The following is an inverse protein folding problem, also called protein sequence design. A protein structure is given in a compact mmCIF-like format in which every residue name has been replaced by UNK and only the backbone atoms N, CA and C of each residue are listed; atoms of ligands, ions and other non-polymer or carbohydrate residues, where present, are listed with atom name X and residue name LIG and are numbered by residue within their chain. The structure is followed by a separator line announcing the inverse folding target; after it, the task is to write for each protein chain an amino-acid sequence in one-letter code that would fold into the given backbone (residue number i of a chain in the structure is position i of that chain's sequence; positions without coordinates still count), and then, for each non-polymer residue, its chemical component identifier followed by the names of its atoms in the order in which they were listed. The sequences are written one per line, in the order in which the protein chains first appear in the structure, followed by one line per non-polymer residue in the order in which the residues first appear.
data_IF_235289209915
#
_entry.id   IF_235289209915
#
_cell.length_a   1.000
_cell.length_b   1.000
_cell.length_c   1.000
_cell.angle_alpha   90.00
_cell.angle_beta   90.00
_cell.angle_gamma   90.00
#
_symmetry.space_group_name_H-M   'P 1'
#
loop_
_entity.id
_entity.type
_entity.pdbx_description
1 polymer ?
#
# COMPACT_ATOMS: atom_id res chain seq x y z
N UNK A 1 -3.43 26.97 14.38
CA UNK A 1 -4.00 25.95 13.06
C UNK A 1 -5.05 25.16 13.23
N UNK A 2 -6.08 24.54 13.14
CA UNK A 2 -6.36 23.26 13.67
C UNK A 2 -5.69 22.11 12.94
N UNK A 3 -5.17 21.13 13.65
CA UNK A 3 -4.39 19.80 12.85
C UNK A 3 -5.81 19.30 12.17
N UNK A 4 -5.67 19.06 11.19
CA UNK A 4 -7.16 17.90 10.47
C UNK A 4 -6.90 16.82 10.83
N UNK A 5 -8.09 16.35 11.22
CA UNK A 5 -8.15 15.16 11.83
C UNK A 5 -7.63 13.98 10.98
N UNK A 6 -7.20 12.95 11.21
CA UNK A 6 -6.95 12.29 10.46
C UNK A 6 -7.86 11.36 9.79
N UNK A 7 -8.11 11.79 8.11
CA UNK A 7 -9.17 11.04 7.45
C UNK A 7 -8.58 9.75 7.27
N UNK A 8 -9.40 8.86 8.32
CA UNK A 8 -9.61 7.39 8.19
C UNK A 8 -10.12 6.36 7.05
N UNK A 9 -10.05 7.42 5.73
CA UNK A 9 -10.29 6.67 4.19
C UNK A 9 -8.83 6.41 3.79
N UNK A 10 -8.84 5.32 3.86
CA UNK A 10 -7.47 4.74 2.83
C UNK A 10 -7.66 5.28 1.55
N UNK A 11 -6.64 5.59 1.25
CA UNK A 11 -5.88 6.53 0.44
C UNK A 11 -6.00 5.19 -1.32
N UNK A 12 -6.12 4.28 -0.81
CA UNK A 12 -6.38 3.27 -1.87
C UNK A 12 -7.64 2.41 -1.30
N UNK A 13 -8.48 2.42 -2.90
CA UNK A 13 -9.55 1.01 -2.43
C UNK A 13 -9.25 0.10 -3.67
N UNK A 14 -8.97 -1.32 -2.95
CA UNK A 14 -8.56 -2.44 -4.06
C UNK A 14 -9.60 -2.64 -4.59
N UNK A 15 -9.60 -2.73 -5.69
CA UNK A 15 -10.83 -3.05 -7.37
C UNK A 15 -11.79 -4.82 -6.49
N UNK A 16 -12.91 -4.54 -6.31
CA UNK A 16 -13.61 -5.73 -5.78
C UNK A 16 -13.29 -6.87 -6.76
N UNK A 17 -13.39 -8.26 -6.07
CA UNK A 17 -13.31 -9.41 -7.35
C UNK A 17 -11.81 -9.99 -7.08
N UNK A 18 -10.75 -9.88 -6.74
CA UNK A 18 -9.67 -10.18 -6.97
C UNK A 18 -9.09 -10.96 -6.03
N UNK A 19 -8.68 -11.96 -6.61
CA UNK A 19 -8.36 -13.19 -5.24
C UNK A 19 -7.46 -13.44 -4.43
N UNK A 20 -7.54 -13.41 -3.22
CA UNK A 20 -6.68 -13.37 -2.16
C UNK A 20 -5.67 -13.84 -2.27
N UNK A 21 -5.37 -14.47 -2.69
CA UNK A 21 -3.92 -15.00 -3.45
C UNK A 21 -2.81 -13.92 -4.23
N UNK A 22 -3.51 -13.04 -5.46
CA UNK A 22 -3.22 -13.19 -6.49
C UNK A 22 -2.94 -10.81 -5.69
N UNK A 23 -3.99 -11.12 -4.85
CA UNK A 23 -3.93 -9.81 -4.50
C UNK A 23 -2.67 -9.45 -3.20
N UNK A 24 -2.39 -10.48 -2.80
CA UNK A 24 -1.06 -10.65 -2.10
C UNK A 24 0.06 -10.56 -2.16
N UNK A 25 0.06 -11.63 -3.81
CA UNK A 25 1.26 -12.13 -4.77
C UNK A 25 1.29 -10.39 -5.48
N UNK A 26 0.18 -9.50 -5.02
CA UNK A 26 0.55 -8.05 -6.36
C UNK A 26 1.29 -7.13 -4.82
N UNK A 27 0.99 -7.65 -3.92
CA UNK A 27 1.40 -6.36 -2.31
C UNK A 27 3.29 -6.52 -2.47
N UNK A 28 3.07 -8.28 -2.79
CA UNK A 28 4.18 -9.14 -2.79
C UNK A 28 5.51 -8.12 -3.20
N UNK A 29 5.06 -7.59 -4.71
CA UNK A 29 5.52 -7.29 -5.89
C UNK A 29 6.29 -5.91 -5.87
N UNK A 30 4.59 -5.09 -5.49
CA UNK A 30 5.13 -3.70 -4.78
C UNK A 30 6.32 -2.99 -3.73
N UNK A 31 6.36 -4.45 -2.45
CA UNK A 31 6.97 -4.63 -1.47
C UNK A 31 8.47 -4.77 -2.06
N UNK A 32 9.18 -5.78 -2.89
CA UNK A 32 9.93 -6.21 -3.42
C UNK A 32 10.08 -4.98 -4.43
N UNK A 33 9.80 -4.15 -5.23
CA UNK A 33 10.07 -2.76 -6.30
C UNK A 33 10.67 -1.63 -5.11
N UNK A 34 9.89 -1.77 -4.03
CA UNK A 34 9.66 -0.69 -2.97
C UNK A 34 11.15 -0.37 -2.69
N UNK A 35 11.68 -1.84 -2.16
CA UNK A 35 12.75 -2.49 -1.13
C UNK A 35 14.28 -1.90 -2.01
N UNK A 36 13.64 -2.39 -3.56
CA UNK A 36 15.18 -2.05 -4.73
C UNK A 36 15.14 -0.90 -4.60
N UNK A 37 14.21 -0.12 -5.09
CA UNK A 37 14.35 1.80 -5.16
C UNK A 37 14.85 2.26 -3.74
N UNK A 38 15.06 1.71 -2.65
CA UNK A 38 15.13 2.80 -1.42
C UNK A 38 16.41 2.05 -1.40
N UNK A 39 16.90 1.01 -1.42
CA UNK A 39 18.51 0.78 -2.08
C UNK A 39 19.20 1.58 -2.41
N UNK A 40 18.99 1.19 -3.95
CA UNK A 40 19.27 2.18 -4.87
C UNK A 40 19.55 3.91 -4.46
N UNK A 41 17.84 4.19 -4.04
CA UNK A 41 18.08 5.74 -3.07
C UNK A 41 19.28 5.70 -2.09
N UNK A 42 19.74 4.76 -1.56
CA UNK A 42 20.84 4.85 -0.35
C UNK A 42 21.67 5.14 -0.56
N UNK A 43 22.55 3.96 -1.87
CA UNK A 43 23.38 4.40 -2.88
C UNK A 43 23.40 4.95 -3.71
N UNK A 44 23.19 5.37 -4.38
CA UNK A 44 23.39 6.80 -5.75
C UNK A 44 22.76 7.85 -5.35
N UNK A 45 23.37 9.13 -6.18
CA UNK A 45 22.93 10.45 -6.23
C UNK A 45 21.77 10.84 -6.33
N UNK A 46 20.73 10.01 -7.15
CA UNK A 46 19.09 10.39 -7.16
C UNK A 46 18.02 9.68 -6.31
N UNK A 47 18.78 9.60 -4.91
CA UNK A 47 18.33 9.43 -3.79
C UNK A 47 16.83 10.06 -3.60
N UNK A 48 16.75 10.81 -3.42
CA UNK A 48 15.62 12.34 -3.05
C UNK A 48 14.07 11.58 -4.24
N UNK A 49 14.33 11.35 -5.31
CA UNK A 49 13.22 10.70 -6.30
C UNK A 49 12.79 9.55 -6.05
N UNK A 50 14.02 8.24 -6.06
CA UNK A 50 13.53 7.08 -5.80
C UNK A 50 13.41 6.87 -4.26
N UNK A 51 13.84 7.53 -3.17
CA UNK A 51 13.10 7.47 -2.09
C UNK A 51 11.56 7.68 -1.75
N UNK A 52 10.81 9.04 -3.14
CA UNK A 52 9.53 8.80 -2.94
C UNK A 52 8.83 8.21 -3.74
N UNK A 53 9.60 7.07 -4.41
CA UNK A 53 9.09 6.37 -5.37
C UNK A 53 8.86 5.30 -4.49
N UNK A 54 9.83 4.93 -3.81
CA UNK A 54 9.93 3.73 -2.70
C UNK A 54 8.43 3.68 -1.58
N UNK A 55 8.65 5.12 -0.92
CA UNK A 55 7.31 5.45 0.13
C UNK A 55 6.01 4.75 -0.37
N UNK A 56 6.12 5.79 -1.84
CA UNK A 56 4.45 5.39 -2.58
C UNK A 56 4.29 4.08 -2.45
N UNK A 57 5.25 3.11 -3.07
CA UNK A 57 5.22 2.01 -3.68
C UNK A 57 4.74 0.92 -2.14
N UNK A 58 5.38 1.51 -1.00
CA UNK A 58 5.43 0.83 0.63
C UNK A 58 3.70 1.13 0.62
N UNK A 59 3.77 2.46 0.82
CA UNK A 59 1.86 2.59 0.98
C UNK A 59 0.99 1.96 0.29
N UNK A 60 1.11 1.74 -0.79
CA UNK A 60 0.49 1.15 -1.96
C UNK A 60 0.24 -0.32 -1.42
N UNK A 61 1.39 -1.24 -1.04
CA UNK A 61 1.45 -2.37 -0.40
C UNK A 61 0.60 -2.85 0.70
N UNK A 62 0.77 -1.76 1.65
CA UNK A 62 0.43 -2.01 2.98
C UNK A 62 -1.27 -1.60 2.98
N UNK A 63 -1.74 -0.79 1.94
CA UNK A 63 -2.98 -0.74 1.57
C UNK A 63 -3.73 -1.83 1.53
N UNK A 64 -3.27 -2.73 0.45
CA UNK A 64 -3.55 -3.83 -0.26
C UNK A 64 -3.60 -4.96 0.68
N UNK A 65 -2.59 -4.71 1.76
CA UNK A 65 -2.65 -5.80 2.82
C UNK A 65 -3.47 -5.27 4.10
N UNK A 66 -4.05 -4.09 4.56
CA UNK A 66 -5.15 -3.85 5.32
C UNK A 66 -6.24 -4.40 4.77
N UNK A 67 -6.54 -3.68 3.10
CA UNK A 67 -7.84 -3.95 3.08
C UNK A 67 -8.07 -5.64 3.27
N UNK A 68 -7.39 -6.26 2.85
CA UNK A 68 -7.54 -7.97 2.72
C UNK A 68 -7.93 -8.61 4.36
N UNK A 69 -6.76 -7.51 5.53
CA UNK A 69 -7.49 -7.79 6.81
C UNK A 69 -8.80 -7.08 7.31
N UNK A 70 -9.18 -6.51 6.55
CA UNK A 70 -10.60 -5.34 6.96
C UNK A 70 -11.77 -6.83 6.71
N UNK A 71 -12.14 -7.23 8.40
CA UNK A 71 -12.99 -8.48 8.31
C UNK A 71 -14.29 -8.10 7.79
N UNK A 72 -14.42 -9.10 6.35
CA UNK A 72 -15.99 -8.95 5.88
C UNK A 72 -16.90 -8.63 6.86
N UNK A 73 -17.16 -7.74 7.41
CA UNK A 73 -18.85 -7.44 7.48
C UNK A 73 -19.57 -8.40 7.09
N UNK A 74 -19.71 -9.37 7.45
CA UNK A 74 -21.47 -10.56 7.01
C UNK A 74 -22.31 -9.92 7.08
N UNK A 75 -22.94 -9.06 6.25
CA UNK A 75 -24.13 -8.22 6.41
C UNK A 75 -24.76 -9.25 6.02
N UNK A 76 -25.54 -9.73 7.53
CA UNK A 76 -26.22 -10.76 7.54
C UNK A 76 -27.55 -10.43 7.69
N UNK A 77 -28.30 -10.89 6.58
CA UNK A 77 -29.70 -10.55 5.48
C UNK A 77 -30.53 -10.57 6.60
N UNK A 78 -31.54 -9.28 6.66
CA UNK A 78 -32.74 -9.53 7.29
C UNK A 78 -33.82 -10.31 6.48
#
# INVERSE_FOLDING_TARGET
MPLAAPTATPLFTVNPDIPLVDALAHSSNLQLVANQQMTDAAMGDDGPHLAWAAAYLGEMAQAIVHDLTIPVAHNNVA
#
